data_IF_101561589773
#
_entry.id   IF_101561589773
#
_cell.length_a   1.000
_cell.length_b   1.000
_cell.length_c   1.000
_cell.angle_alpha   90.00
_cell.angle_beta   90.00
_cell.angle_gamma   90.00
#
_symmetry.space_group_name_H-M   'P 1'
#
loop_
_entity.id
_entity.type
_entity.pdbx_description
1 polymer ?
#
# COMPACT_ATOMS: atom_id res chain seq x y z
N UNK A 1 16.23 24.63 3.14
CA UNK A 1 14.95 23.67 3.18
C UNK A 1 14.50 23.86 4.74
N UNK A 2 13.24 23.91 4.58
CA UNK A 2 12.29 24.51 6.16
C UNK A 2 13.22 23.42 7.50
N UNK A 3 13.31 24.51 8.51
CA UNK A 3 13.66 23.62 9.47
C UNK A 3 13.43 23.06 9.95
N UNK A 4 13.44 21.67 10.68
CA UNK A 4 12.98 20.87 11.44
C UNK A 4 11.64 21.76 12.41
N UNK A 5 10.53 20.83 12.41
CA UNK A 5 9.89 20.64 13.06
C UNK A 5 10.12 20.54 14.87
N UNK A 6 10.61 20.93 15.94
CA UNK A 6 10.67 20.47 17.65
C UNK A 6 9.58 20.90 18.38
N UNK A 7 9.18 20.73 19.09
CA UNK A 7 8.43 20.97 20.53
C UNK A 7 8.48 22.51 20.67
N UNK A 8 9.31 22.74 20.89
CA UNK A 8 9.48 24.42 21.19
C UNK A 8 9.21 25.16 20.25
N UNK A 9 8.81 24.63 18.53
CA UNK A 9 8.12 25.56 17.40
C UNK A 9 7.20 25.00 16.90
N UNK A 10 6.71 24.06 17.49
CA UNK A 10 5.44 23.61 17.22
C UNK A 10 4.11 24.59 16.87
N UNK A 11 3.43 24.81 16.38
CA UNK A 11 2.14 26.32 16.08
C UNK A 11 0.93 25.37 16.97
N UNK A 12 1.09 24.20 17.22
CA UNK A 12 -0.18 23.66 17.91
C UNK A 12 0.14 23.47 19.33
N UNK A 13 1.00 24.07 19.90
CA UNK A 13 1.70 23.53 21.45
C UNK A 13 1.70 24.75 22.43
N UNK A 14 0.62 25.02 22.49
CA UNK A 14 0.66 25.82 23.87
C UNK A 14 0.75 25.38 24.71
N UNK A 15 2.19 25.90 25.70
CA UNK A 15 2.71 26.17 26.60
C UNK A 15 2.33 26.81 27.41
N UNK A 16 1.32 26.46 28.86
CA UNK A 16 0.92 26.95 29.79
C UNK A 16 2.32 26.86 31.31
N UNK A 17 2.79 25.58 31.52
CA UNK A 17 4.32 25.57 32.04
C UNK A 17 5.34 24.97 31.19
N UNK A 18 5.95 24.75 32.41
CA UNK A 18 7.42 24.10 31.74
C UNK A 18 7.97 22.83 31.62
N UNK A 19 6.79 21.78 32.48
CA UNK A 19 6.95 20.61 31.96
C UNK A 19 5.38 20.19 31.16
N UNK A 20 4.44 20.82 31.24
CA UNK A 20 3.30 20.16 30.37
C UNK A 20 2.59 21.47 29.23
N UNK A 21 2.56 20.91 28.10
CA UNK A 21 1.74 21.83 27.20
C UNK A 21 0.60 21.15 26.33
N UNK A 22 -0.50 21.55 26.05
CA UNK A 22 -1.69 21.65 25.58
C UNK A 22 -1.36 21.28 23.74
N UNK A 23 -1.90 20.39 23.13
CA UNK A 23 -2.21 20.52 21.67
C UNK A 23 -3.32 21.02 21.36
N UNK A 24 -3.37 21.61 20.33
CA UNK A 24 -4.05 22.51 19.88
C UNK A 24 -5.17 22.07 19.00
N UNK A 25 -4.63 21.22 18.28
CA UNK A 25 -5.33 19.95 17.43
C UNK A 25 -6.33 19.61 18.12
N UNK A 26 -6.12 18.87 19.17
CA UNK A 26 -6.49 17.83 19.81
C UNK A 26 -7.89 18.78 20.75
N UNK A 27 -7.31 19.80 21.35
CA UNK A 27 -8.05 20.87 21.88
C UNK A 27 -9.46 20.85 21.25
N UNK A 28 -9.25 21.76 19.82
CA UNK A 28 -9.75 22.07 18.86
C UNK A 28 -11.19 21.18 17.98
N UNK A 29 -10.34 20.40 18.08
CA UNK A 29 -11.23 19.23 17.61
C UNK A 29 -12.52 18.64 18.86
N UNK A 30 -11.80 18.32 20.15
CA UNK A 30 -12.84 17.80 20.87
C UNK A 30 -13.93 19.14 21.27
N UNK A 31 -13.39 20.54 21.22
CA UNK A 31 -13.95 21.91 21.72
C UNK A 31 -14.74 21.40 23.49
N UNK A 32 -13.68 20.43 23.98
CA UNK A 32 -13.75 20.33 25.55
C UNK A 32 -13.17 21.90 26.13
N UNK A 33 -13.91 22.42 27.02
CA UNK A 33 -13.81 23.14 28.10
C UNK A 33 -12.53 22.98 28.93
N UNK A 34 -12.16 21.20 29.02
CA UNK A 34 -11.63 21.09 30.01
C UNK A 34 -9.85 21.20 29.38
N UNK A 35 -9.34 22.04 29.86
CA UNK A 35 -7.60 22.12 29.13
C UNK A 35 -7.25 20.96 29.46
N UNK A 36 -7.17 19.64 30.47
CA UNK A 36 -6.04 18.55 30.66
C UNK A 36 -6.81 17.71 29.28
N UNK A 37 -7.53 17.88 28.99
CA UNK A 37 -8.07 16.51 27.39
C UNK A 37 -7.11 16.56 26.33
N UNK A 38 -6.66 17.61 26.62
CA UNK A 38 -5.61 18.05 25.36
C UNK A 38 -4.38 18.24 26.03
N UNK A 39 -3.51 17.35 26.93
CA UNK A 39 -2.43 17.73 27.77
C UNK A 39 -1.39 17.53 27.07
N UNK A 40 -0.51 17.27 26.83
CA UNK A 40 1.10 16.53 26.20
C UNK A 40 2.00 17.26 27.16
N UNK A 41 3.36 16.05 27.20
CA UNK A 41 4.74 16.03 27.73
C UNK A 41 5.38 16.18 26.46
N UNK A 42 6.90 16.61 26.40
CA UNK A 42 7.41 17.11 25.62
C UNK A 42 7.96 15.74 24.94
N UNK A 43 7.91 14.79 25.14
CA UNK A 43 7.92 13.22 24.70
C UNK A 43 7.46 13.13 23.35
N UNK A 44 5.68 13.61 23.62
CA UNK A 44 4.29 13.47 23.00
C UNK A 44 4.36 14.28 21.90
N UNK A 45 5.41 15.61 22.09
CA UNK A 45 4.94 16.76 21.00
C UNK A 45 6.77 16.44 20.40
N UNK A 46 7.79 15.68 20.68
CA UNK A 46 8.94 15.42 20.08
C UNK A 46 8.62 14.21 19.01
N UNK A 47 7.87 13.43 19.18
CA UNK A 47 7.35 12.06 18.85
C UNK A 47 5.62 12.89 17.64
N UNK A 48 5.16 13.52 17.54
CA UNK A 48 4.54 14.19 16.69
C UNK A 48 5.43 15.40 16.24
N UNK A 49 6.51 16.14 16.33
CA UNK A 49 7.48 16.60 15.18
C UNK A 49 8.32 15.70 14.80
N UNK A 50 8.67 14.83 14.78
CA UNK A 50 9.41 13.63 13.89
C UNK A 50 8.31 12.86 13.21
N UNK A 51 6.94 13.34 13.53
CA UNK A 51 6.07 12.76 12.01
C UNK A 51 5.30 13.80 11.26
N UNK A 52 5.33 13.22 10.24
CA UNK A 52 4.17 14.25 9.33
C UNK A 52 3.28 15.38 9.96
N UNK A 53 3.32 16.74 9.45
CA UNK A 53 2.72 18.00 9.69
C UNK A 53 0.65 17.68 9.87
N UNK A 54 0.34 17.39 11.48
CA UNK A 54 -1.18 17.24 12.09
C UNK A 54 -1.92 18.36 11.32
N UNK A 55 -3.05 17.95 10.95
CA UNK A 55 -3.72 19.08 10.87
C UNK A 55 -5.30 18.40 11.22
N UNK A 56 -6.33 19.38 10.80
CA UNK A 56 -7.29 19.50 11.47
C UNK A 56 -8.41 18.00 10.70
N UNK A 57 -7.68 17.42 9.70
CA UNK A 57 -8.52 17.06 8.75
C UNK A 57 -7.64 15.58 8.63
N UNK A 58 -5.97 15.38 8.58
CA UNK A 58 -4.87 14.50 8.87
C UNK A 58 -4.45 14.74 10.20
N UNK A 59 -4.24 13.77 11.09
CA UNK A 59 -4.04 13.37 12.59
C UNK A 59 -2.64 12.65 12.54
N UNK A 60 -1.55 12.77 12.79
CA UNK A 60 -0.53 11.92 12.79
C UNK A 60 -0.28 10.67 14.04
N UNK A 61 -0.13 9.86 14.16
CA UNK A 61 -0.45 8.43 15.32
C UNK A 61 0.04 9.41 16.80
N UNK A 62 0.77 10.14 16.81
CA UNK A 62 0.64 10.37 18.43
C UNK A 62 -0.56 11.68 18.71
N UNK A 63 -0.68 12.47 17.55
CA UNK A 63 -1.99 13.29 18.02
C UNK A 63 -3.28 12.30 17.47
N UNK A 64 -3.70 11.46 16.89
CA UNK A 64 -4.30 10.50 16.65
C UNK A 64 -4.53 9.58 18.30
N UNK A 65 -3.05 9.23 18.14
CA UNK A 65 -3.35 8.60 19.98
C UNK A 65 -3.55 9.54 20.83
N UNK A 66 -3.64 10.23 21.18
CA UNK A 66 -4.25 11.07 22.11
C UNK A 66 -5.34 11.66 21.91
N UNK A 67 -6.02 11.56 20.63
CA UNK A 67 -7.58 12.16 20.56
C UNK A 67 -8.42 10.84 20.61
N UNK A 68 -8.14 9.96 20.68
CA UNK A 68 -8.42 8.49 20.72
C UNK A 68 -8.60 8.90 22.07
N UNK A 69 -7.66 8.50 23.24
CA UNK A 69 -7.84 8.62 24.33
C UNK A 69 -8.42 9.65 25.42
N UNK A 70 -8.56 10.56 25.51
CA UNK A 70 -8.95 12.17 25.43
C UNK A 70 -10.95 11.58 24.77
N UNK A 71 -11.14 11.18 23.58
CA UNK A 71 -12.83 10.91 23.03
C UNK A 71 -13.32 10.14 23.80
N UNK A 72 -12.08 8.99 24.14
CA UNK A 72 -12.88 7.59 24.58
C UNK A 72 -13.43 7.79 26.18
N UNK A 73 -12.64 8.65 26.88
CA UNK A 73 -12.57 8.99 28.10
C UNK A 73 -14.02 9.81 28.11
N UNK A 74 -14.41 11.14 27.58
CA UNK A 74 -15.50 11.87 27.51
C UNK A 74 -16.83 10.66 26.88
N UNK A 75 -16.49 9.71 26.10
CA UNK A 75 -17.88 9.11 25.65
C UNK A 75 -18.16 8.42 26.80
N UNK A 76 -17.15 7.82 27.76
CA UNK A 76 -17.30 6.49 29.33
C UNK A 76 -18.03 7.53 29.94
N UNK A 77 -17.48 9.30 30.09
CA UNK A 77 -18.03 9.84 30.98
C UNK A 77 -19.74 10.31 30.88
N UNK A 78 -20.19 9.71 29.82
CA UNK A 78 -21.62 10.57 29.09
C UNK A 78 -21.73 11.96 28.48
N UNK A 79 -20.27 12.62 28.47
CA UNK A 79 -20.00 13.79 27.65
C UNK A 79 -19.31 14.85 28.63
N UNK A 80 -18.46 16.08 28.28
CA UNK A 80 -18.29 16.85 29.16
C UNK A 80 -18.36 18.46 28.53
N UNK A 81 -18.78 19.49 29.09
CA UNK A 81 -18.93 20.99 28.64
C UNK A 81 -18.05 20.85 27.56
N UNK A 82 -18.89 20.82 26.32
CA UNK A 82 -17.81 21.53 24.94
C UNK A 82 -18.10 20.35 24.08
N UNK A 83 -18.24 19.26 24.47
CA UNK A 83 -18.14 17.48 23.82
C UNK A 83 -19.19 16.63 24.14
N UNK A 84 -20.09 16.29 23.62
CA UNK A 84 -21.20 15.25 24.21
C UNK A 84 -20.68 14.09 23.94
N UNK A 85 -21.21 12.71 24.23
CA UNK A 85 -20.75 11.54 24.27
C UNK A 85 -20.58 11.06 22.53
N UNK A 86 -21.39 11.71 21.76
CA UNK A 86 -22.05 11.29 20.18
C UNK A 86 -20.21 11.67 19.49
N UNK A 87 -20.21 13.03 19.70
CA UNK A 87 -19.63 13.53 19.48
C UNK A 87 -18.49 12.89 19.48
N UNK A 88 -18.03 12.69 20.94
CA UNK A 88 -16.80 11.69 21.23
C UNK A 88 -16.77 10.25 21.11
N UNK A 89 -17.42 9.43 20.44
CA UNK A 89 -17.40 8.28 19.87
C UNK A 89 -17.06 8.50 18.00
N UNK A 90 -18.08 9.26 17.94
CA UNK A 90 -17.49 9.89 15.89
C UNK A 90 -15.65 10.25 16.24
N UNK A 91 -15.12 11.02 16.93
CA UNK A 91 -13.79 11.62 16.83
C UNK A 91 -13.26 10.25 17.44
N UNK A 92 -13.47 9.65 18.66
CA UNK A 92 -12.80 8.44 18.49
C UNK A 92 -12.61 7.07 17.62
N UNK A 93 -13.58 6.83 16.69
CA UNK A 93 -14.11 6.25 15.88
C UNK A 93 -12.63 7.00 14.31
N UNK A 94 -13.02 7.98 14.68
CA UNK A 94 -11.97 9.16 13.52
C UNK A 94 -10.75 8.26 13.70
N UNK A 95 -10.66 8.93 14.85
CA UNK A 95 -8.56 8.70 15.40
C UNK A 95 -8.33 7.26 15.70
N UNK A 96 -9.07 6.19 15.54
CA UNK A 96 -8.81 5.09 15.51
C UNK A 96 -8.48 4.26 13.94
N UNK A 97 -9.14 5.10 12.83
CA UNK A 97 -8.96 5.35 11.66
C UNK A 97 -7.41 5.65 11.44
N UNK A 98 -7.01 6.26 11.96
CA UNK A 98 -6.26 7.67 11.73
C UNK A 98 -4.82 6.63 12.17
N UNK A 99 -5.20 5.86 13.12
CA UNK A 99 -4.17 5.56 14.23
C UNK A 99 -3.34 4.27 13.05
N UNK A 100 -1.95 3.77 13.39
CA UNK A 100 -1.23 2.62 13.18
C UNK A 100 -1.73 1.80 14.28
N UNK A 101 -2.61 0.63 13.89
CA UNK A 101 -2.44 -0.53 14.78
C UNK A 101 -1.86 -1.51 14.54
N UNK A 102 -0.68 -1.29 14.96
CA UNK A 102 0.62 -1.88 15.41
C UNK A 102 1.63 -1.17 16.57
N UNK A 103 0.44 -1.50 17.53
CA UNK A 103 1.00 -1.89 18.58
C UNK A 103 1.69 -3.28 18.16
N UNK A 104 2.68 -3.77 18.62
CA UNK A 104 3.46 -4.84 18.03
C UNK A 104 3.64 -5.73 16.89
N UNK A 105 4.00 -4.54 15.43
CA UNK A 105 4.94 -5.00 14.76
C UNK A 105 6.46 -3.78 14.59
N UNK A 106 7.27 -4.08 15.46
CA UNK A 106 8.30 -3.84 15.40
C UNK A 106 8.16 -3.33 13.84
N UNK A 107 9.33 -2.36 13.78
CA UNK A 107 9.96 -2.13 12.18
C UNK A 107 11.08 -3.72 11.81
N UNK A 108 10.26 -4.35 11.11
CA UNK A 108 11.51 -5.69 11.18
C UNK A 108 12.28 -5.16 10.19
N UNK A 109 13.21 -4.50 10.87
CA UNK A 109 14.27 -4.03 9.98
C UNK A 109 15.13 -5.51 9.54
N UNK A 110 14.98 -5.92 8.70
CA UNK A 110 15.44 -7.16 8.14
C UNK A 110 17.14 -7.32 9.17
N UNK A 111 16.64 -8.39 9.78
CA UNK A 111 17.63 -8.99 10.94
C UNK A 111 18.99 -9.25 9.68
N UNK A 112 20.04 -8.63 9.71
CA UNK A 112 21.21 -8.67 8.38
C UNK A 112 21.58 -9.98 8.70
N UNK A 113 21.78 -10.34 10.08
CA UNK A 113 22.26 -11.80 10.37
C UNK A 113 21.70 -12.84 10.50
N UNK A 114 20.17 -13.25 10.53
CA UNK A 114 19.60 -13.87 9.79
C UNK A 114 20.08 -14.72 8.44
N UNK A 115 20.47 -15.71 8.78
CA UNK A 115 21.00 -16.58 7.80
C UNK A 115 20.48 -17.62 7.81
N UNK A 116 19.23 -17.94 8.20
CA UNK A 116 18.38 -18.91 7.77
C UNK A 116 16.83 -18.46 6.92
N UNK A 117 17.18 -17.41 6.09
CA UNK A 117 15.75 -17.40 4.89
C UNK A 117 15.59 -18.86 4.27
N UNK A 118 14.11 -19.04 4.99
CA UNK A 118 13.30 -20.00 3.75
C UNK A 118 13.45 -19.50 2.40
N UNK A 119 13.89 -20.25 1.91
CA UNK A 119 13.76 -19.94 0.35
C UNK A 119 11.86 -20.09 0.29
N UNK A 120 11.40 -18.94 -0.92
CA UNK A 120 9.66 -18.77 -1.52
C UNK A 120 9.09 -20.30 -1.61
N UNK A 121 10.41 -20.99 -2.21
CA UNK A 121 9.73 -22.57 -2.17
C UNK A 121 9.56 -23.60 -0.84
N UNK A 122 9.90 -23.14 0.08
CA UNK A 122 10.11 -23.86 1.49
C UNK A 122 8.60 -23.24 2.31
N UNK A 123 8.70 -21.66 1.95
CA UNK A 123 7.68 -20.48 2.60
C UNK A 123 6.33 -20.95 1.98
N UNK A 124 6.41 -21.07 0.26
CA UNK A 124 4.74 -20.97 -0.24
C UNK A 124 5.04 -22.19 -1.25
N UNK A 125 4.55 -23.26 -1.06
CA UNK A 125 4.89 -24.74 -1.29
C UNK A 125 4.18 -24.28 -3.14
N UNK A 126 4.48 -25.00 -3.92
CA UNK A 126 3.35 -25.16 -5.14
C UNK A 126 2.37 -25.51 -5.01
N UNK A 127 1.35 -24.95 -5.92
CA UNK A 127 0.25 -25.32 -5.92
C UNK A 127 -0.27 -26.50 -6.21
N UNK A 128 -1.63 -27.20 -5.70
CA UNK A 128 -1.32 -28.57 -5.82
C UNK A 128 -2.04 -28.46 -7.28
N UNK A 129 -2.89 -27.23 -7.62
CA UNK A 129 -3.25 -27.84 -9.35
C UNK A 129 -2.78 -26.76 -9.80
N UNK A 130 -1.81 -26.47 -11.14
CA UNK A 130 -1.49 -25.27 -12.20
C UNK A 130 -1.76 -25.76 -13.84
N UNK A 131 -2.54 -24.47 -13.82
CA UNK A 131 -2.75 -24.14 -15.38
C UNK A 131 -2.21 -23.55 -16.52
N UNK A 132 -2.61 -23.39 -17.92
CA UNK A 132 -1.90 -23.15 -18.73
C UNK A 132 -0.27 -23.48 -19.25
N UNK A 133 0.05 -22.75 -20.08
CA UNK A 133 1.39 -22.91 -20.19
C UNK A 133 2.57 -22.60 -19.09
N UNK A 134 3.46 -22.81 -18.71
CA UNK A 134 4.59 -22.38 -18.46
C UNK A 134 4.89 -20.69 -18.71
N UNK A 135 5.31 -19.98 -17.47
CA UNK A 135 5.30 -18.81 -18.18
C UNK A 135 6.90 -18.67 -18.29
N UNK A 136 7.80 -18.19 -19.74
CA UNK A 136 8.54 -18.10 -19.84
C UNK A 136 9.70 -16.33 -20.14
N UNK A 137 8.48 -15.82 -21.00
CA UNK A 137 8.24 -14.60 -21.21
C UNK A 137 7.46 -13.52 -20.58
N UNK A 138 8.74 -12.51 -20.10
CA UNK A 138 7.84 -11.53 -19.09
C UNK A 138 7.37 -10.65 -19.94
N UNK A 139 6.48 -9.57 -19.83
CA UNK A 139 6.52 -8.11 -19.81
C UNK A 139 6.32 -7.45 -18.77
N UNK A 140 7.24 -6.42 -18.02
CA UNK A 140 7.45 -5.96 -16.83
C UNK A 140 6.90 -4.38 -16.84
N UNK A 141 6.42 -3.76 -16.19
CA UNK A 141 6.02 -2.56 -16.06
C UNK A 141 5.80 -2.01 -14.66
N UNK A 142 6.53 -0.47 -14.38
CA UNK A 142 6.26 0.22 -12.90
C UNK A 142 5.34 1.54 -13.41
N UNK A 143 4.52 1.71 -12.80
CA UNK A 143 3.88 2.68 -12.78
C UNK A 143 4.40 3.61 -11.76
N UNK A 144 4.51 5.00 -12.25
CA UNK A 144 5.37 5.94 -10.89
C UNK A 144 4.64 7.19 -11.17
N UNK A 145 4.71 7.79 -9.83
CA UNK A 145 4.13 9.86 -9.55
C UNK A 145 5.03 10.43 -8.99
N UNK A 146 5.02 11.59 -8.98
CA UNK A 146 5.59 12.32 -7.72
C UNK A 146 5.28 11.85 -6.72
N UNK A 147 6.02 11.69 -5.78
CA UNK A 147 6.05 11.42 -4.10
C UNK A 147 6.61 12.86 -3.36
N UNK A 148 6.22 12.95 -1.97
CA UNK A 148 6.98 13.85 -0.84
C UNK A 148 7.82 12.82 -0.59
N UNK A 149 7.59 11.22 -0.56
CA UNK A 149 8.73 10.28 0.11
C UNK A 149 9.03 9.01 -1.09
N UNK A 150 9.86 9.54 -1.75
CA UNK A 150 10.15 8.81 -3.47
C UNK A 150 10.45 7.17 -2.49
N UNK A 151 9.94 5.99 -3.46
CA UNK A 151 9.76 4.60 -3.29
C UNK A 151 10.44 3.79 -4.51
N UNK A 152 10.30 4.70 -5.61
CA UNK A 152 10.64 3.78 -6.91
C UNK A 152 12.01 3.22 -7.07
N UNK A 153 13.38 3.74 -6.36
CA UNK A 153 14.45 3.58 -6.21
C UNK A 153 14.58 1.79 -5.51
N UNK A 154 14.00 1.91 -4.30
CA UNK A 154 14.01 0.43 -3.41
C UNK A 154 13.03 -0.59 -4.17
N UNK A 155 12.20 0.08 -4.93
CA UNK A 155 10.91 -0.87 -5.98
C UNK A 155 11.70 -1.66 -7.07
N UNK A 156 12.76 -0.73 -7.71
CA UNK A 156 13.56 -1.13 -8.97
C UNK A 156 14.43 -1.78 -8.23
N UNK A 157 15.34 -1.80 -7.61
CA UNK A 157 16.35 -2.46 -6.53
C UNK A 157 15.85 -4.17 -6.31
N UNK A 158 14.74 -4.06 -5.60
CA UNK A 158 13.93 -5.33 -5.07
C UNK A 158 13.63 -6.31 -6.57
N UNK A 159 13.18 -5.18 -7.47
CA UNK A 159 12.50 -6.23 -8.71
C UNK A 159 13.63 -6.41 -9.96
N UNK A 160 15.32 -5.96 -9.64
CA UNK A 160 16.25 -6.23 -10.33
C UNK A 160 16.48 -6.98 -9.62
N UNK A 161 16.70 -7.35 -8.23
CA UNK A 161 17.45 -8.67 -7.44
C UNK A 161 16.02 -10.24 -7.67
N UNK A 162 15.00 -9.51 -7.47
CA UNK A 162 14.05 -10.30 -7.87
C UNK A 162 14.13 -11.03 -9.29
N UNK A 163 14.82 -10.73 -10.15
CA UNK A 163 15.01 -11.57 -11.54
C UNK A 163 14.36 -10.70 -12.96
N UNK A 164 13.95 -9.29 -12.44
CA UNK A 164 13.26 -8.31 -14.03
C UNK A 164 14.20 -6.91 -13.52
N UNK A 165 15.49 -7.32 -14.28
CA UNK A 165 16.15 -6.39 -14.19
C UNK A 165 15.75 -4.62 -15.27
N UNK A 166 15.11 -4.65 -15.93
CA UNK A 166 15.01 -4.22 -17.29
C UNK A 166 13.47 -3.67 -17.39
N UNK A 167 13.04 -3.61 -16.13
CA UNK A 167 11.19 -2.81 -16.01
C UNK A 167 11.06 -1.81 -17.16
N UNK A 168 10.23 -1.71 -17.62
CA UNK A 168 9.79 -0.33 -18.61
C UNK A 168 8.54 0.72 -17.08
N UNK A 169 9.36 1.70 -17.64
CA UNK A 169 8.69 2.92 -16.38
C UNK A 169 8.04 3.32 -17.26
N UNK A 170 6.70 3.77 -16.68
CA UNK A 170 5.48 4.46 -16.81
C UNK A 170 5.48 5.50 -16.14
N UNK A 171 6.03 6.70 -16.13
CA UNK A 171 6.18 7.63 -15.48
C UNK A 171 5.03 9.09 -15.64
N UNK A 172 4.25 9.26 -14.55
CA UNK A 172 3.31 10.12 -14.52
C UNK A 172 3.63 11.62 -13.82
N UNK A 173 3.72 12.52 -14.86
CA UNK A 173 4.17 14.05 -14.54
C UNK A 173 6.11 13.80 -14.18
N UNK A 174 6.57 14.60 -13.12
CA UNK A 174 7.86 15.14 -12.97
C UNK A 174 8.60 14.04 -11.86
N UNK A 175 9.13 12.92 -12.29
CA UNK A 175 9.73 11.82 -11.44
C UNK A 175 11.36 11.98 -11.34
N UNK A 176 11.84 12.16 -10.46
CA UNK A 176 13.84 12.02 -10.78
C UNK A 176 13.66 10.66 -10.52
N UNK A 177 14.75 10.14 -11.26
CA UNK A 177 15.40 8.88 -11.16
C UNK A 177 16.66 9.11 -10.72
N UNK A 178 16.98 7.96 -9.32
CA UNK A 178 18.59 7.41 -9.66
C UNK A 178 19.47 7.25 -11.36
N UNK A 179 20.79 7.56 -10.53
CA UNK A 179 21.37 7.66 -12.02
C UNK A 179 21.72 6.51 -12.76
N UNK A 180 21.39 5.12 -11.79
CA UNK A 180 21.53 3.84 -12.48
C UNK A 180 20.14 3.47 -12.22
N UNK A 181 19.23 4.16 -12.78
CA UNK A 181 17.67 4.21 -13.59
C UNK A 181 17.41 4.34 -14.60
N UNK A 182 18.30 5.08 -15.09
CA UNK A 182 17.90 6.80 -16.33
C UNK A 182 17.81 6.38 -17.53
N UNK A 183 18.41 4.81 -17.61
CA UNK A 183 18.91 3.84 -18.84
C UNK A 183 17.50 3.18 -19.41
N UNK A 184 16.86 2.56 -17.97
CA UNK A 184 15.58 1.95 -18.10
C UNK A 184 14.71 2.56 -19.38
N UNK A 185 13.54 1.24 -20.09
CA UNK A 185 13.41 1.65 -20.73
C UNK A 185 11.86 2.39 -20.08
N UNK A 186 11.69 3.95 -21.06
CA UNK A 186 10.51 4.97 -20.50
C UNK A 186 9.59 5.26 -21.26
N UNK A 187 8.24 5.34 -20.59
CA UNK A 187 7.60 5.91 -21.20
C UNK A 187 6.70 7.19 -20.14
N UNK A 188 7.00 8.59 -21.04
CA UNK A 188 6.98 9.65 -19.78
C UNK A 188 5.25 10.52 -20.22
N UNK A 189 4.50 10.46 -19.50
CA UNK A 189 3.23 11.04 -19.55
C UNK A 189 3.45 12.62 -18.67
N UNK A 190 3.33 13.97 -19.57
CA UNK A 190 3.17 14.96 -18.93
C UNK A 190 2.35 16.53 -19.85
N UNK A 191 0.82 16.35 -19.24
CA UNK A 191 0.68 16.67 -18.06
C UNK A 191 0.21 15.50 -17.32
N UNK A 192 0.38 15.34 -15.81
CA UNK A 192 -0.13 14.25 -15.24
C UNK A 192 -1.54 13.57 -16.07
N UNK A 193 -1.63 12.12 -16.28
CA UNK A 193 -3.03 11.54 -16.42
C UNK A 193 -3.56 10.93 -15.57
N UNK A 194 -2.99 10.80 -14.18
CA UNK A 194 -3.72 10.14 -12.99
C UNK A 194 -3.32 8.79 -13.11
N UNK A 195 -3.54 7.89 -12.18
CA UNK A 195 -2.27 6.61 -11.93
C UNK A 195 -3.80 5.50 -12.69
N UNK A 196 -4.97 5.53 -12.87
CA UNK A 196 -5.93 4.75 -13.37
C UNK A 196 -5.49 4.64 -14.91
N UNK A 197 -5.93 5.80 -15.77
CA UNK A 197 -5.22 5.93 -17.18
C UNK A 197 -3.59 5.74 -17.26
N UNK A 198 -2.31 5.90 -16.42
CA UNK A 198 -1.19 5.68 -16.35
C UNK A 198 -1.14 3.93 -16.64
N UNK A 199 -1.73 3.40 -15.45
CA UNK A 199 -1.79 1.53 -15.72
C UNK A 199 -2.49 1.03 -16.67
N UNK A 200 -3.61 1.62 -16.87
CA UNK A 200 -4.23 0.89 -18.10
C UNK A 200 -3.60 1.16 -19.52
N UNK A 201 -3.01 2.41 -19.68
CA UNK A 201 -2.32 3.04 -21.31
C UNK A 201 -0.13 2.09 -20.69
N UNK A 202 -0.35 2.05 -19.14
CA UNK A 202 0.76 0.75 -19.28
C UNK A 202 0.71 -0.45 -19.46
N UNK A 203 -0.24 -0.92 -19.15
CA UNK A 203 -0.44 -2.57 -19.62
C UNK A 203 -0.79 -2.35 -21.54
N UNK A 204 -1.55 -1.89 -21.57
CA UNK A 204 -1.86 -1.91 -23.18
C UNK A 204 -0.41 -1.70 -23.98
N UNK A 205 0.48 -0.79 -24.04
CA UNK A 205 1.86 -0.61 -24.24
C UNK A 205 2.72 -2.32 -23.94
N UNK A 206 2.70 -2.56 -23.05
CA UNK A 206 3.74 -3.54 -22.99
C UNK A 206 3.10 -4.86 -23.65
N UNK A 207 1.45 -4.91 -23.62
CA UNK A 207 1.11 -5.81 -24.55
C UNK A 207 1.18 -6.09 -26.27
N UNK A 208 1.33 -4.44 -26.31
CA UNK A 208 1.76 -4.52 -27.67
C UNK A 208 2.61 -4.56 -28.59
N UNK A 209 4.18 -4.09 -27.04
CA UNK A 209 5.28 -4.64 -27.91
C UNK A 209 5.92 -5.61 -27.63
N UNK A 210 5.30 -6.56 -26.17
CA UNK A 210 5.94 -7.84 -26.52
C UNK A 210 4.60 -8.71 -26.62
N UNK A 211 4.35 -8.95 -27.89
CA UNK A 211 3.16 -9.60 -27.98
C UNK A 211 3.22 -10.93 -27.80
N UNK A 212 4.62 -11.35 -27.56
CA UNK A 212 4.93 -12.85 -27.16
C UNK A 212 5.10 -13.17 -25.89
N UNK A 213 5.18 -12.52 -25.10
CA UNK A 213 4.82 -12.23 -23.78
C UNK A 213 3.59 -13.36 -23.05
N UNK A 214 4.18 -14.38 -22.13
CA UNK A 214 3.57 -14.96 -21.70
C UNK A 214 2.17 -14.66 -20.46
N UNK A 215 3.22 -13.70 -19.58
CA UNK A 215 2.58 -13.12 -18.50
C UNK A 215 3.09 -11.28 -18.33
N UNK A 216 2.32 -10.71 -18.03
CA UNK A 216 2.05 -9.28 -18.12
C UNK A 216 2.13 -8.88 -16.49
N UNK A 217 3.46 -8.13 -15.99
CA UNK A 217 3.51 -7.85 -14.44
C UNK A 217 3.15 -6.66 -14.35
N UNK A 218 2.03 -5.57 -13.75
CA UNK A 218 2.24 -4.35 -13.51
C UNK A 218 2.06 -4.27 -12.04
N UNK A 219 3.43 -3.21 -11.89
CA UNK A 219 3.63 -2.74 -10.80
C UNK A 219 3.50 -1.50 -10.18
N UNK A 220 3.06 -1.25 -8.84
CA UNK A 220 3.38 0.56 -8.34
C UNK A 220 4.35 0.71 -7.83
N UNK A 221 4.96 1.61 -8.05
CA UNK A 221 6.67 2.09 -7.80
C UNK A 221 6.46 2.16 -6.06
N UNK A 222 5.92 1.83 -5.20
CA UNK A 222 6.10 1.41 -3.96
C UNK A 222 5.52 0.10 -3.55
N UNK A 223 5.80 -0.69 -4.45
CA UNK A 223 6.06 -2.44 -4.11
C UNK A 223 7.46 -2.60 -3.70
N UNK A 224 7.28 -3.28 -2.54
CA UNK A 224 8.51 -4.17 -1.86
C UNK A 224 8.01 -5.35 -2.48
N UNK A 225 9.25 -5.99 -3.34
CA UNK A 225 9.21 -7.30 -3.38
C UNK A 225 10.09 -8.08 -2.13
N UNK A 226 9.50 -9.57 -1.65
CA UNK A 226 10.34 -10.10 -1.05
C UNK A 226 11.65 -10.32 -1.88
N UNK A 227 12.89 -10.34 -0.49
CA UNK A 227 13.88 -10.45 -0.88
C UNK A 227 14.53 -12.08 -1.02
N UNK A 228 14.24 -12.75 -2.12
CA UNK A 228 14.53 -13.85 -2.62
C UNK A 228 15.11 -13.47 -3.90
N UNK A 229 16.05 -14.05 -4.28
CA UNK A 229 16.58 -13.69 -6.07
C UNK A 229 16.34 -14.66 -6.90
N UNK A 230 15.70 -15.93 -6.38
CA UNK A 230 15.15 -16.23 -7.23
C UNK A 230 13.22 -16.63 -7.28
N UNK A 231 12.92 -15.05 -6.77
CA UNK A 231 11.26 -15.14 -7.00
C UNK A 231 10.92 -15.35 -8.54
N UNK A 232 11.51 -14.76 -9.52
CA UNK A 232 11.07 -14.76 -10.79
C UNK A 232 10.86 -16.26 -11.33
N UNK A 233 12.20 -17.17 -10.97
CA UNK A 233 11.85 -18.68 -11.27
C UNK A 233 11.60 -19.20 -10.30
N UNK A 234 10.64 -18.89 -8.76
CA UNK A 234 9.69 -19.18 -8.41
C UNK A 234 8.28 -19.57 -8.84
N UNK A 235 7.63 -17.56 -9.52
CA UNK A 235 6.76 -17.77 -10.13
C UNK A 235 6.11 -18.38 -11.35
N UNK A 236 7.68 -18.44 -11.94
CA UNK A 236 7.43 -19.23 -13.49
C UNK A 236 7.23 -20.57 -13.48
N UNK A 237 7.66 -21.08 -12.08
CA UNK A 237 7.06 -22.44 -11.81
C UNK A 237 5.64 -22.93 -11.20
N UNK A 238 5.14 -21.64 -10.61
CA UNK A 238 3.40 -21.89 -9.99
C UNK A 238 2.51 -21.11 -10.84
N UNK A 239 2.72 -20.16 -11.24
CA UNK A 239 1.96 -19.90 -12.22
C UNK A 239 1.71 -20.50 -13.38
N UNK A 240 0.03 -20.62 -13.75
CA UNK A 240 -0.94 -20.19 -12.79
C UNK A 240 -2.18 -21.33 -12.09
N UNK A 241 -1.88 -21.27 -10.61
CA UNK A 241 -2.62 -22.08 -9.78
C UNK A 241 -3.59 -22.00 -10.25
N UNK A 242 -4.70 -23.00 -9.85
CA UNK A 242 -6.00 -23.58 -9.73
C UNK A 242 -6.28 -24.57 -11.05
N UNK A 243 -7.53 -23.79 -11.98
CA UNK A 243 -8.35 -24.89 -12.65
C UNK A 243 -8.26 -23.87 -14.44
N UNK A 244 -7.12 -22.11 -14.43
CA UNK A 244 -7.54 -21.60 -15.80
C UNK A 244 -6.76 -20.82 -15.82
N UNK A 245 -5.38 -20.22 -16.21
CA UNK A 245 -4.74 -18.79 -16.42
C UNK A 245 -6.06 -17.98 -16.05
N UNK A 246 -5.34 -16.72 -15.16
CA UNK A 246 -6.52 -15.53 -15.15
C UNK A 246 -4.71 -14.37 -14.81
N UNK A 247 -5.67 -13.68 -13.80
CA UNK A 247 -4.96 -12.72 -12.70
C UNK A 247 -4.28 -13.34 -11.46
N UNK A 248 -3.17 -12.78 -11.17
CA UNK A 248 -2.68 -13.04 -9.57
C UNK A 248 -1.57 -12.27 -9.15
N UNK A 249 -2.54 -11.44 -7.72
CA UNK A 249 -1.67 -10.71 -7.16
C UNK A 249 -0.78 -11.19 -6.40
N UNK A 250 0.52 -10.47 -6.40
CA UNK A 250 1.67 -10.99 -5.58
C UNK A 250 1.62 -10.27 -4.35
N UNK A 251 0.15 -9.55 -4.21
CA UNK A 251 -0.02 -8.68 -2.76
C UNK A 251 -1.23 -9.49 -2.36
N UNK A 252 -1.22 -10.14 -0.96
CA UNK A 252 -2.19 -10.49 -0.03
C UNK A 252 -2.41 -9.48 0.81
N UNK A 253 -3.35 -8.80 1.46
CA UNK A 253 -3.47 -7.56 2.50
C UNK A 253 -3.69 -8.39 3.84
N UNK A 254 -3.86 -7.76 4.69
CA UNK A 254 -4.33 -8.06 6.07
C UNK A 254 -5.21 -8.78 6.07
N UNK A 255 -6.36 -8.12 5.86
CA UNK A 255 -7.99 -8.79 5.44
C UNK A 255 -8.03 -10.33 4.70
N UNK A 256 -7.05 -10.83 3.82
CA UNK A 256 -7.17 -11.74 3.13
C UNK A 256 -6.29 -12.32 3.50
N UNK A 257 -5.61 -12.02 4.24
CA UNK A 257 -4.54 -13.13 4.69
C UNK A 257 -4.82 -14.43 5.79
N UNK A 258 -4.44 -15.57 4.89
CA UNK A 258 -4.67 -17.05 5.45
C UNK A 258 -3.80 -17.50 6.23
N UNK A 259 -4.67 -18.59 7.27
CA UNK A 259 -3.76 -19.16 8.04
C UNK A 259 -2.84 -19.98 8.04
N UNK A 260 -3.07 -20.56 6.47
CA UNK A 260 -2.15 -21.42 6.01
C UNK A 260 -1.32 -20.74 4.83
N UNK A 261 -0.10 -21.32 4.40
CA UNK A 261 0.53 -20.71 3.68
C UNK A 261 0.20 -21.54 2.10
N UNK A 262 0.40 -20.57 1.36
CA UNK A 262 -0.12 -21.31 -0.42
C UNK A 262 -1.04 -20.37 -0.97
N UNK A 263 -0.93 -20.72 -2.63
CA UNK A 263 -1.95 -19.88 -3.13
C UNK A 263 -3.38 -20.43 -2.81
N UNK A 264 -4.14 -19.26 -2.84
CA UNK A 264 -5.84 -18.90 -2.95
C UNK A 264 -6.46 -18.60 -4.10
N UNK A 265 -7.51 -19.24 -4.27
CA UNK A 265 -8.35 -17.76 -5.54
C UNK A 265 -9.37 -17.10 -4.48
N UNK A 266 -9.22 -16.03 -4.88
CA UNK A 266 -10.11 -14.91 -4.36
C UNK A 266 -11.67 -14.96 -4.75
N UNK A 267 -12.45 -14.88 -3.62
CA UNK A 267 -14.02 -15.36 -3.76
C UNK A 267 -14.79 -13.89 -3.39
N UNK A 268 -14.46 -12.91 -4.78
CA UNK A 268 -15.06 -11.71 -4.55
C UNK A 268 -14.61 -10.70 -5.74
N UNK A 269 -14.92 -9.55 -5.05
CA UNK A 269 -14.16 -8.10 -5.55
C UNK A 269 -13.12 -7.96 -5.42
N UNK A 270 -11.84 -7.78 -5.49
CA UNK A 270 -10.78 -7.42 -5.20
C UNK A 270 -10.56 -5.83 -4.99
N UNK A 271 -10.54 -5.49 -3.85
CA UNK A 271 -10.64 -4.04 -3.55
C UNK A 271 -9.40 -3.67 -2.93
N UNK A 272 -8.54 -4.48 -2.48
CA UNK A 272 -7.07 -3.68 -1.89
C UNK A 272 -5.57 -3.66 -2.87
N UNK A 273 -5.35 -2.26 -2.26
CA UNK A 273 -4.10 -2.30 -3.19
C UNK A 273 -4.04 -2.95 -4.58
N UNK A 274 -3.63 -2.03 -5.81
CA UNK A 274 -3.01 -2.74 -6.99
C UNK A 274 -1.65 -2.64 -7.29
N UNK A 275 -0.68 -3.32 -6.32
CA UNK A 275 0.63 -2.78 -6.05
C UNK A 275 1.38 -3.74 -6.84
N UNK A 276 1.00 -4.98 -7.34
CA UNK A 276 1.59 -5.96 -8.27
C UNK A 276 0.48 -7.36 -8.73
N UNK A 277 0.17 -6.53 -10.17
CA UNK A 277 -0.68 -7.96 -10.51
C UNK A 277 -0.09 -8.59 -11.43
N UNK A 278 -0.32 -9.70 -12.06
CA UNK A 278 0.26 -10.66 -13.17
C UNK A 278 -0.94 -10.93 -13.76
N UNK A 279 -0.88 -10.54 -15.15
CA UNK A 279 -1.80 -11.30 -15.88
C UNK A 279 -1.39 -12.20 -16.86
N UNK A 280 -2.07 -12.88 -16.98
CA UNK A 280 -1.89 -13.57 -18.23
C UNK A 280 -2.26 -13.29 -19.45
N UNK A 281 -1.21 -13.64 -20.87
CA UNK A 281 -1.53 -13.11 -21.91
C UNK A 281 -3.14 -12.52 -22.18
N UNK A 282 -3.85 -13.92 -22.46
CA UNK A 282 -5.50 -13.68 -22.69
C UNK A 282 -6.39 -12.79 -21.47
N UNK A 283 -6.11 -12.93 -20.54
CA UNK A 283 -6.28 -11.94 -19.10
C UNK A 283 -6.14 -10.63 -19.61
N UNK A 284 -4.87 -10.30 -19.92
CA UNK A 284 -4.44 -8.68 -20.49
C UNK A 284 -5.50 -8.31 -21.73
N UNK A 285 -5.13 -9.31 -22.83
CA UNK A 285 -6.47 -9.20 -23.79
C UNK A 285 -7.55 -8.35 -23.73
N UNK A 286 -8.19 -9.80 -22.70
CA UNK A 286 -9.56 -9.33 -22.40
C UNK A 286 -10.31 -8.37 -21.36
N UNK A 287 -9.43 -8.03 -20.68
CA UNK A 287 -9.34 -6.70 -19.62
C UNK A 287 -9.06 -5.36 -20.47
N UNK A 288 -8.31 -5.24 -21.49
CA UNK A 288 -7.94 -3.90 -22.18
C UNK A 288 -8.92 -3.72 -23.36
N UNK A 289 -9.80 -5.37 -23.74
CA UNK A 289 -10.87 -5.21 -24.71
C UNK A 289 -12.24 -4.97 -24.14
N UNK A 290 -12.18 -4.60 -22.58
CA UNK A 290 -13.31 -5.00 -21.88
C UNK A 290 -14.37 -3.54 -22.15
N UNK A 291 -15.23 -3.00 -22.48
CA UNK A 291 -16.04 -2.29 -22.20
C UNK A 291 -15.92 -1.35 -21.02
N UNK A 292 -16.52 -1.85 -19.82
CA UNK A 292 -16.57 -1.02 -18.69
C UNK A 292 -15.03 -0.79 -17.97
N UNK A 293 -14.36 -1.38 -18.45
CA UNK A 293 -12.62 -1.24 -18.02
C UNK A 293 -12.49 0.37 -18.73
N UNK A 294 -12.79 0.47 -20.38
CA UNK A 294 -12.52 1.29 -21.59
C UNK A 294 -13.30 3.01 -20.51
N UNK A 295 -14.44 2.31 -20.39
CA UNK A 295 -15.44 3.63 -19.81
C UNK A 295 -15.31 4.27 -18.97
N UNK A 296 -13.95 3.52 -17.69
CA UNK A 296 -13.83 4.00 -16.30
C UNK A 296 -13.65 5.54 -16.72
N UNK A 297 -12.77 5.59 -17.01
CA UNK A 297 -12.30 7.09 -17.47
C UNK A 297 -13.08 8.34 -17.67
N UNK A 298 -14.23 7.72 -18.37
CA UNK A 298 -15.46 8.31 -19.27
C UNK A 298 -16.61 8.47 -18.03
N UNK A 299 -16.58 7.90 -16.93
CA UNK A 299 -17.55 7.59 -15.77
C UNK A 299 -17.48 9.24 -15.09
N UNK A 300 -18.77 9.26 -14.90
CA UNK A 300 -19.58 10.48 -13.70
C UNK A 300 -18.94 10.05 -12.54
N UNK A 301 -18.37 9.08 -12.02
CA UNK A 301 -17.92 8.18 -10.92
C UNK A 301 -17.13 9.01 -10.16
N UNK A 302 -17.25 9.53 -8.85
CA UNK A 302 -16.30 9.95 -8.03
C UNK A 302 -14.74 10.26 -8.34
N UNK A 303 -14.34 9.25 -8.95
CA UNK A 303 -13.02 8.71 -9.04
C UNK A 303 -12.25 8.11 -9.90
N UNK A 304 -12.59 9.34 -11.76
CA UNK A 304 -12.04 8.24 -12.57
C UNK A 304 -10.45 8.09 -12.71
N UNK A 305 -9.54 8.78 -11.88
CA UNK A 305 -8.49 8.73 -11.95
C UNK A 305 -7.67 8.11 -11.12
N UNK A 306 -8.15 6.71 -10.50
CA UNK A 306 -7.98 5.85 -9.48
C UNK A 306 -8.50 4.85 -9.42
N UNK A 307 -8.72 3.92 -8.58
CA UNK A 307 -9.34 2.57 -8.08
C UNK A 307 -8.70 1.11 -9.30
N UNK A 308 -7.51 1.16 -9.26
CA UNK A 308 -7.13 0.53 -9.90
C UNK A 308 -7.20 -1.32 -9.33
N UNK A 309 -7.35 -1.16 -8.26
CA UNK A 309 -7.41 -2.88 -7.95
C UNK A 309 -9.28 -2.85 -7.93
N UNK A 310 -9.68 -2.26 -7.51
CA UNK A 310 -11.34 -2.45 -7.75
C UNK A 310 -11.90 -2.50 -8.99
N UNK A 311 -10.61 -2.14 -10.43
CA UNK A 311 -10.96 -2.13 -11.68
C UNK A 311 -11.00 -3.20 -11.81
N UNK A 312 -9.63 -3.91 -11.51
CA UNK A 312 -9.22 -4.79 -11.66
C UNK A 312 -9.85 -6.29 -11.49
N UNK A 313 -9.82 -6.09 -9.90
CA UNK A 313 -11.11 -6.90 -8.90
C UNK A 313 -12.39 -7.10 -9.79
N UNK A 314 -13.33 -6.20 -9.88
CA UNK A 314 -14.73 -5.79 -10.50
C UNK A 314 -14.85 -6.58 -11.73
N UNK A 315 -13.74 -6.14 -12.84
CA UNK A 315 -13.62 -7.08 -13.96
C UNK A 315 -13.55 -8.77 -13.85
N UNK A 316 -12.50 -9.18 -12.92
CA UNK A 316 -12.31 -10.11 -12.89
C UNK A 316 -13.33 -11.32 -12.16
N UNK A 317 -14.13 -10.60 -10.96
CA UNK A 317 -15.29 -11.03 -10.72
C UNK A 317 -16.62 -10.95 -12.28
N UNK A 318 -16.93 -9.97 -12.72
CA UNK A 318 -17.68 -9.93 -14.07
C UNK A 318 -17.37 -11.18 -14.89
N UNK A 319 -16.28 -10.93 -15.57
CA UNK A 319 -16.01 -11.96 -16.13
C UNK A 319 -15.67 -12.90 -16.10
N UNK A 320 -15.58 -13.63 -14.65
CA UNK A 320 -15.62 -14.80 -14.14
C UNK A 320 -13.93 -15.25 -14.61
N UNK A 321 -13.27 -14.51 -14.68
CA UNK A 321 -11.38 -14.40 -14.76
C UNK A 321 -11.23 -14.93 -13.17
N UNK A 322 -10.76 -15.85 -12.95
CA UNK A 322 -9.93 -16.21 -11.91
C UNK A 322 -8.78 -15.32 -11.64
N UNK A 323 -9.06 -15.01 -9.98
CA UNK A 323 -8.11 -13.72 -9.22
C UNK A 323 -7.41 -15.32 -8.06
N UNK A 324 -6.00 -14.74 -8.27
CA UNK A 324 -5.29 -15.53 -7.39
C UNK A 324 -4.32 -14.60 -6.46
N UNK A 325 -3.78 -15.16 -5.23
CA UNK A 325 -3.16 -14.85 -4.04
C UNK A 325 -2.22 -14.98 -3.35
N UNK A 326 -1.34 -15.50 -2.93
CA UNK A 326 -0.25 -15.95 -2.23
C UNK A 326 -0.50 -15.63 -0.81
N UNK A 327 -0.63 -16.51 0.21
CA UNK A 327 -0.23 -16.00 1.75
C UNK A 327 1.22 -17.10 1.96
N UNK A 328 2.06 -16.32 2.75
CA UNK A 328 2.69 -15.00 2.82
C UNK A 328 2.36 -14.09 1.38
N UNK A 329 2.12 -12.93 1.74
CA UNK A 329 2.09 -12.10 0.30
C UNK A 329 3.81 -12.04 0.11
N UNK A 330 3.78 -11.96 -1.53
CA UNK A 330 5.50 -11.81 -2.04
C UNK A 330 5.60 -10.24 -2.12
N UNK A 331 4.78 -9.35 -1.99
CA UNK A 331 4.89 -7.56 -2.35
C UNK A 331 4.57 -7.11 -0.91
N UNK A 332 5.03 -6.28 -0.28
CA UNK A 332 5.01 -5.13 0.23
C UNK A 332 4.41 -3.78 0.43
N UNK A 333 3.47 -3.03 0.91
CA UNK A 333 3.18 -1.67 0.57
C UNK A 333 4.02 -1.04 1.36
N UNK A 334 4.97 -0.24 0.92
CA UNK A 334 5.72 0.85 1.77
C UNK A 334 5.36 2.23 1.36
N UNK A 335 4.63 3.14 0.53
CA UNK A 335 4.23 4.11 0.32
C UNK A 335 3.44 4.58 1.40
N UNK A 336 3.89 5.58 2.23
CA UNK A 336 3.81 5.79 3.84
C UNK A 336 2.26 6.79 3.38
N UNK A 337 2.06 7.52 2.24
CA UNK A 337 1.80 8.57 1.85
C UNK A 337 0.81 8.20 0.42
N UNK A 338 -0.65 8.09 0.35
CA UNK A 338 -0.83 8.09 -1.15
C UNK A 338 -0.70 9.60 -1.83
N UNK A 339 -0.19 9.22 -2.81
CA UNK A 339 -0.58 10.59 -3.81
C UNK A 339 -1.98 10.56 -4.48
N UNK A 340 -3.07 9.32 -4.38
CA UNK A 340 -4.51 9.51 -4.97
C UNK A 340 -5.48 10.10 -3.78
N UNK A 341 -5.16 9.82 -3.10
CA UNK A 341 -5.80 10.34 -1.66
C UNK A 341 -4.75 10.87 -0.54
N UNK A 342 -5.06 12.30 -0.48
CA UNK A 342 -4.72 13.02 0.72
C UNK A 342 -5.07 12.63 2.16
N UNK A 343 -3.80 12.27 2.73
CA UNK A 343 -4.25 11.76 3.78
C UNK A 343 -4.28 10.36 4.34
N UNK A 344 -4.57 9.80 3.69
CA UNK A 344 -5.09 7.79 3.11
C UNK A 344 -3.08 7.36 3.17
N UNK A 345 -3.26 6.65 4.68
CA UNK A 345 -1.83 5.92 4.91
C UNK A 345 -2.06 4.17 4.11
N UNK A 346 -0.67 3.80 4.16
CA UNK A 346 -1.13 2.41 3.77
C UNK A 346 -0.43 1.34 4.65
N UNK A 347 -1.62 1.85 5.81
CA UNK A 347 -1.83 1.22 6.90
C UNK A 347 -3.17 0.08 7.22
N UNK A 348 -2.92 -0.94 8.26
CA UNK A 348 -4.00 -1.78 8.49
C UNK A 348 -4.25 -2.77 6.96
N UNK A 349 -5.15 -2.83 6.65
CA UNK A 349 -5.29 -3.67 5.49
C UNK A 349 -4.98 -3.17 4.30
N UNK A 350 -4.10 -2.37 4.01
CA UNK A 350 -2.96 -1.61 3.10
C UNK A 350 -2.01 -2.08 3.12
N UNK A 351 -1.71 -2.85 4.29
CA UNK A 351 0.20 -3.57 4.04
C UNK A 351 -0.57 -5.34 4.04
N UNK A 352 0.48 -6.02 4.54
CA UNK A 352 0.11 -7.86 3.95
C UNK A 352 0.41 -8.07 5.48
N UNK A 353 -0.77 -8.83 6.47
CA UNK A 353 -0.63 -9.64 7.34
C UNK A 353 0.47 -10.22 7.64
N UNK A 354 1.14 -10.98 6.56
CA UNK A 354 2.12 -11.93 6.51
C UNK A 354 2.85 -11.80 5.19
N UNK A 355 4.22 -11.05 5.39
CA UNK A 355 4.90 -10.52 4.22
C UNK A 355 6.57 -11.83 4.29
N UNK A 356 6.47 -12.35 2.88
CA UNK A 356 7.57 -13.19 2.66
C UNK A 356 9.10 -12.64 2.47
N UNK A 357 9.17 -11.64 2.64
CA UNK A 357 10.62 -11.05 2.53
C UNK A 357 10.85 -10.58 4.30
N UNK A 358 10.30 -11.21 5.17
CA UNK A 358 10.43 -10.46 6.68
C UNK A 358 10.54 -12.24 7.17
N UNK A 359 10.99 -12.44 8.30
CA UNK A 359 11.70 -13.30 9.49
C UNK A 359 10.18 -13.73 9.60
N UNK A 360 9.75 -15.32 9.64
CA UNK A 360 8.59 -15.66 10.16
C UNK A 360 8.49 -15.24 11.30
N UNK A 361 7.66 -14.63 12.12
CA UNK A 361 6.57 -14.55 13.39
C UNK A 361 6.69 -15.87 13.86
N UNK A 362 7.52 -16.20 15.62
CA UNK A 362 7.05 -17.23 15.66
C UNK A 362 5.93 -18.29 16.07
N UNK A 363 4.74 -17.08 16.12
CA UNK A 363 2.93 -17.39 15.97
C UNK A 363 2.58 -18.19 15.18
N UNK A 364 3.17 -17.95 13.77
CA UNK A 364 2.66 -18.82 12.72
C UNK A 364 3.32 -20.15 12.21
N UNK A 365 3.67 -20.97 13.35
CA UNK A 365 4.13 -22.25 12.91
C UNK A 365 3.00 -23.12 12.94
#
# INVERSE_FOLDING_TARGET
MPEPRTAENCPHRDSSDAESARCGIVADLLGAENPRLARVDVSLCDACCRSFVPGPDELNPPVASLLLSAASRIAEAGGVPGCDAGKARELAARAMDQLPFDFDVPRLTPDPASNGRCSLRALLPAPRRQSGPPVRRWAVGVTTAPRQSPTLDECLARLAQAGWPAPRLFIDGDVSLAADFQQLPQTRRNPQIGAWPSYYLGLAELLLREPDADAFLMLQDDALLCDDPDARGYLESVLWPGRAPGIASLFCSRADTQPQPGWAEFQGVWTWCALAFVFSRESAIRFLADENVVRHRFSQSRKPLADISWRVGRWAFDSRTPLYFPTPSLVQHIGEVSTLWQGVRAWGDRKAGWFAGYAPEPDFR
#
